data_IF_516330177501
#
_entry.id   IF_516330177501
#
_cell.length_a   1.000
_cell.length_b   1.000
_cell.length_c   1.000
_cell.angle_alpha   90.00
_cell.angle_beta   90.00
_cell.angle_gamma   90.00
#
_symmetry.space_group_name_H-M   'P 1'
#
loop_
_entity.id
_entity.type
_entity.pdbx_description
1 polymer ?
#
# COMPACT_ATOMS: atom_id res chain seq x y z
N UNK A 1 -5.01 -1.73 -2.05
CA UNK A 1 -4.53 -2.56 -3.00
C UNK A 1 -5.33 -3.30 -3.84
N UNK A 2 -6.29 -3.45 -3.57
CA UNK A 2 -7.21 -5.17 -3.87
C UNK A 2 -8.30 -4.94 -5.32
N UNK A 3 -8.27 -3.66 -5.46
CA UNK A 3 -9.12 -3.12 -6.50
C UNK A 3 -8.63 -2.19 -7.45
N UNK A 4 -9.14 -2.38 -8.77
CA UNK A 4 -8.89 -3.20 -9.78
C UNK A 4 -7.89 -4.29 -9.77
N UNK A 5 -7.20 -3.89 -8.98
CA UNK A 5 -5.85 -4.75 -8.49
C UNK A 5 -4.62 -5.12 -9.66
N UNK A 6 -3.53 -5.19 -9.24
CA UNK A 6 -1.91 -4.65 -10.06
C UNK A 6 -2.10 -5.62 -11.18
N UNK A 7 -2.10 -6.76 -10.93
CA UNK A 7 -2.56 -8.07 -12.24
C UNK A 7 -3.41 -7.35 -13.18
N UNK A 8 -4.39 -6.44 -13.10
CA UNK A 8 -5.09 -6.27 -14.06
C UNK A 8 -4.87 -4.57 -14.55
N UNK A 9 -4.27 -3.84 -14.14
CA UNK A 9 -3.72 -2.61 -14.14
C UNK A 9 -2.51 -3.08 -14.92
N UNK A 10 -1.49 -3.62 -14.38
CA UNK A 10 -0.41 -4.22 -15.42
C UNK A 10 -0.53 -4.83 -16.44
N UNK A 11 -1.60 -5.54 -17.09
CA UNK A 11 -2.49 -6.11 -18.03
C UNK A 11 -2.99 -4.81 -18.86
N UNK A 12 -3.03 -3.86 -19.15
CA UNK A 12 -4.04 -2.56 -19.34
C UNK A 12 -2.92 -1.40 -19.83
N UNK A 13 -1.71 -2.02 -19.75
CA UNK A 13 -0.61 -1.23 -19.93
C UNK A 13 0.31 -0.58 -18.42
N UNK A 14 0.63 -0.73 -17.45
CA UNK A 14 0.24 -0.44 -16.07
C UNK A 14 -0.55 0.88 -16.03
N UNK A 15 -0.51 2.04 -15.12
CA UNK A 15 -1.09 2.90 -14.52
C UNK A 15 -1.37 3.95 -15.97
N UNK A 16 -0.23 4.29 -16.77
CA UNK A 16 -0.11 5.13 -17.84
C UNK A 16 -1.12 4.51 -18.94
N UNK A 17 -0.89 3.41 -18.82
CA UNK A 17 -2.05 2.93 -20.21
C UNK A 17 -3.76 2.67 -19.75
N UNK A 18 -3.53 2.55 -18.01
CA UNK A 18 -4.98 2.27 -17.74
C UNK A 18 -5.91 4.21 -17.33
N UNK A 19 -4.89 5.10 -17.50
CA UNK A 19 -5.51 6.51 -16.89
C UNK A 19 -5.14 7.14 -18.37
N UNK A 20 -4.49 7.00 -18.92
CA UNK A 20 -4.17 8.15 -20.44
C UNK A 20 -3.31 9.29 -19.86
N UNK A 21 -3.00 8.92 -18.48
CA UNK A 21 -2.14 9.80 -18.31
C UNK A 21 -0.16 10.02 -18.73
N UNK A 22 0.55 10.41 -19.39
CA UNK A 22 1.48 10.91 -20.04
C UNK A 22 2.70 11.20 -19.33
N UNK A 23 2.55 11.83 -18.27
CA UNK A 23 3.39 12.72 -17.52
C UNK A 23 3.93 11.47 -16.49
N UNK A 24 4.70 11.95 -15.20
CA UNK A 24 5.50 11.50 -14.28
C UNK A 24 4.08 10.80 -13.19
N UNK A 25 4.44 9.41 -12.93
CA UNK A 25 3.23 8.97 -11.75
C UNK A 25 4.42 8.13 -10.41
N UNK A 26 4.07 9.05 -9.33
CA UNK A 26 4.59 8.89 -8.04
C UNK A 26 3.63 7.77 -7.77
N UNK A 27 3.83 6.73 -6.90
CA UNK A 27 3.34 5.86 -6.42
C UNK A 27 3.59 5.63 -4.75
N UNK A 28 2.60 6.12 -3.60
CA UNK A 28 2.91 6.10 -2.29
C UNK A 28 3.01 4.33 -1.83
N UNK A 29 3.65 4.05 -1.01
CA UNK A 29 3.99 2.87 -0.67
C UNK A 29 2.64 2.11 0.69
N UNK A 30 1.82 2.92 0.90
CA UNK A 30 0.28 3.06 1.58
C UNK A 30 0.32 2.51 3.51
N UNK A 31 2.27 2.97 3.24
CA UNK A 31 2.03 2.74 4.91
C UNK A 31 1.28 3.41 5.76
N UNK A 32 1.71 5.30 5.60
CA UNK A 32 0.47 5.93 6.28
C UNK A 32 -0.61 5.75 6.50
N UNK A 33 -1.14 5.37 5.51
CA UNK A 33 -2.66 4.61 5.57
C UNK A 33 -3.17 3.63 6.24
N UNK A 34 -2.70 3.11 6.11
CA UNK A 34 -2.17 1.49 7.11
C UNK A 34 -1.98 1.95 8.61
N UNK A 35 -1.33 2.92 8.96
CA UNK A 35 -0.45 2.77 10.10
C UNK A 35 -1.88 3.82 11.04
N UNK A 36 -2.76 4.81 10.10
CA UNK A 36 -3.57 5.89 10.59
C UNK A 36 -4.83 5.35 10.93
N UNK A 37 -5.27 4.19 10.56
CA UNK A 37 -6.49 3.19 10.22
C UNK A 37 -6.19 2.31 11.51
N UNK A 38 -5.01 1.71 11.67
CA UNK A 38 -4.69 0.65 12.55
C UNK A 38 -4.52 1.30 13.72
N UNK A 39 -4.32 2.35 14.11
CA UNK A 39 -4.31 3.04 15.27
C UNK A 39 -5.34 3.98 15.85
N UNK A 40 -5.83 4.31 14.80
CA UNK A 40 -7.53 5.01 15.01
C UNK A 40 -8.45 3.98 15.16
N UNK A 41 -7.97 2.33 15.03
CA UNK A 41 -9.04 1.21 15.89
C UNK A 41 -8.33 0.02 15.46
N UNK A 42 -7.30 -0.32 16.52
CA UNK A 42 -6.89 -1.83 15.71
C UNK A 42 -7.56 -2.85 15.75
N UNK A 43 -8.71 -2.92 15.49
CA UNK A 43 -9.66 -4.06 14.68
C UNK A 43 -9.38 -4.08 12.99
N UNK A 44 -8.81 -3.08 12.90
CA UNK A 44 -8.39 -3.29 11.08
C UNK A 44 -7.36 -3.51 11.01
N UNK A 45 -5.84 -4.07 12.22
CA UNK A 45 -4.94 -4.45 11.78
C UNK A 45 -3.99 -4.71 12.79
N UNK A 46 -2.86 -5.14 12.79
CA UNK A 46 -1.37 -5.27 13.33
C UNK A 46 -0.48 -4.86 12.93
N UNK A 47 0.27 -4.07 13.19
CA UNK A 47 1.49 -3.71 12.66
C UNK A 47 2.92 -4.57 13.74
N UNK A 48 3.84 -5.08 12.82
CA UNK A 48 4.63 -6.17 12.61
C UNK A 48 6.38 -5.97 12.69
N UNK A 49 7.34 -6.14 13.14
CA UNK A 49 8.44 -6.00 12.45
C UNK A 49 8.56 -5.93 10.94
N UNK A 50 8.37 -6.49 10.30
CA UNK A 50 8.43 -7.20 8.81
C UNK A 50 7.06 -6.73 8.25
N UNK A 51 6.23 -6.73 8.34
CA UNK A 51 4.81 -6.65 8.11
C UNK A 51 3.73 -5.82 8.98
N UNK A 52 2.70 -5.29 7.87
CA UNK A 52 1.66 -4.91 8.57
C UNK A 52 0.55 -5.83 8.13
N UNK A 53 0.07 -6.28 8.64
CA UNK A 53 -1.47 -7.05 8.60
C UNK A 53 -2.90 -6.00 8.63
N UNK A 54 -3.67 -6.05 7.74
CA UNK A 54 -4.84 -4.92 7.50
C UNK A 54 -6.06 -5.96 7.41
N UNK A 55 -7.18 -5.78 7.80
CA UNK A 55 -8.36 -5.87 7.83
C UNK A 55 -9.56 -5.25 7.16
N UNK A 56 -9.58 -4.87 6.10
CA UNK A 56 -10.41 -3.79 5.66
C UNK A 56 -11.83 -3.85 5.86
N UNK A 57 -12.49 -4.68 6.20
CA UNK A 57 -14.33 -4.93 6.40
C UNK A 57 -14.21 -5.67 8.21
N UNK A 58 -13.09 -5.23 9.15
CA UNK A 58 -13.01 -5.93 10.05
C UNK A 58 -13.23 -7.61 10.49
N UNK A 59 -13.06 -7.88 9.14
CA UNK A 59 -13.32 -9.21 9.23
C UNK A 59 -12.49 -10.70 8.97
N UNK A 60 -12.66 -11.42 8.11
CA UNK A 60 -12.09 -11.91 7.75
C UNK A 60 -10.51 -12.28 6.73
N UNK A 61 -10.73 -11.38 5.79
CA UNK A 61 -10.07 -11.05 4.42
C UNK A 61 -8.50 -10.33 5.20
N UNK A 62 -7.39 -10.49 4.95
CA UNK A 62 -6.45 -10.47 5.34
C UNK A 62 -5.37 -9.96 4.59
N UNK A 63 -5.03 -8.75 4.31
CA UNK A 63 -4.00 -8.30 3.84
C UNK A 63 -2.61 -8.14 4.16
N UNK A 64 -1.53 -8.84 3.84
CA UNK A 64 -0.25 -8.38 4.14
C UNK A 64 0.74 -7.87 3.75
N UNK A 65 1.38 -6.49 4.16
CA UNK A 65 2.09 -5.68 3.44
C UNK A 65 3.33 -6.07 3.59
N UNK A 66 4.12 -5.82 3.26
CA UNK A 66 5.71 -6.09 3.53
C UNK A 66 6.65 -4.85 2.73
N UNK A 67 7.29 -4.55 2.85
CA UNK A 67 8.58 -3.85 1.77
C UNK A 67 8.90 -4.31 0.10
N UNK A 68 8.89 -5.60 0.38
CA UNK A 68 8.81 -6.28 -0.84
C UNK A 68 7.98 -6.18 -1.74
N UNK A 69 6.88 -6.86 -1.18
CA UNK A 69 5.20 -6.60 -1.89
C UNK A 69 4.83 -5.54 -2.41
N UNK A 70 4.92 -4.16 -1.56
CA UNK A 70 5.05 -2.92 -1.95
C UNK A 70 5.93 -2.33 -3.35
N UNK A 71 6.98 -2.34 -3.19
CA UNK A 71 7.88 -2.68 -4.12
C UNK A 71 7.59 -3.47 -5.37
N UNK A 72 7.00 -4.78 -4.88
CA UNK A 72 6.30 -5.67 -6.18
C UNK A 72 4.80 -4.73 -6.85
N UNK A 73 4.14 -4.29 -6.27
CA UNK A 73 3.20 -3.86 -6.80
C UNK A 73 3.56 -2.70 -7.34
N UNK A 74 4.11 -1.60 -6.75
CA UNK A 74 4.37 -0.18 -7.83
C UNK A 74 5.24 -0.81 -9.03
N UNK A 75 6.00 -2.01 -9.13
CA UNK A 75 6.36 -2.18 -10.42
C UNK A 75 5.22 -2.74 -11.19
N UNK A 76 4.30 -3.27 -10.62
CA UNK A 76 3.37 -3.80 -11.55
C UNK A 76 2.38 -2.95 -12.30
N UNK A 77 2.23 -1.36 -11.14
CA UNK A 77 1.45 -0.77 -11.56
C UNK A 77 2.46 0.42 -12.75
N UNK A 78 3.86 0.00 -12.77
CA UNK A 78 4.52 0.51 -13.75
C UNK A 78 4.96 2.30 -13.71
N UNK A 79 5.39 2.92 -12.17
CA UNK A 79 5.82 3.63 -11.55
C UNK A 79 6.76 4.43 -11.95
N UNK A 80 6.85 5.69 -12.06
CA UNK A 80 8.61 6.48 -12.52
C UNK A 80 9.16 6.53 -11.19
N UNK A 81 8.32 6.57 -10.07
CA UNK A 81 9.03 7.11 -8.94
C UNK A 81 8.42 6.27 -7.15
N UNK A 82 8.93 5.37 -6.85
CA UNK A 82 8.20 4.24 -6.20
C UNK A 82 8.81 4.46 -4.77
N UNK A 83 7.81 4.27 -4.06
CA UNK A 83 7.70 4.95 -1.76
C UNK A 83 8.17 3.66 -1.81
N UNK A 84 9.55 3.67 -0.74
CA UNK A 84 9.39 2.46 0.54
C UNK A 84 8.34 2.65 1.19
N UNK A 85 7.97 1.29 1.59
CA UNK A 85 7.42 0.83 2.84
C UNK A 85 7.84 1.69 4.20
N UNK A 86 7.05 2.29 4.74
CA UNK A 86 7.21 3.36 5.96
C UNK A 86 6.32 3.02 6.93
N UNK A 87 7.00 3.70 8.13
CA UNK A 87 6.01 3.41 9.02
C UNK A 87 5.80 4.87 9.87
N UNK A 88 5.15 5.70 9.34
CA UNK A 88 4.68 7.06 9.98
C UNK A 88 3.97 6.96 11.30
N UNK A 89 5.14 6.78 12.63
CA UNK A 89 4.62 6.93 13.82
C UNK A 89 4.12 8.64 14.19
N UNK A 90 3.29 8.27 15.30
CA UNK A 90 3.11 9.56 15.80
C UNK A 90 3.83 10.15 16.25
N UNK A 91 3.53 11.78 16.72
CA UNK A 91 4.03 12.60 17.63
C UNK A 91 4.63 11.82 19.32
N UNK A 92 3.49 11.71 19.54
CA UNK A 92 3.45 10.64 20.88
C UNK A 92 4.07 9.56 20.87
N UNK A 93 4.43 8.54 19.95
CA UNK A 93 4.79 7.47 19.84
C UNK A 93 6.28 7.19 20.91
N UNK A 94 6.18 6.40 21.72
CA UNK A 94 7.79 6.28 21.67
C UNK A 94 8.67 5.57 20.88
N UNK A 95 10.02 6.49 21.14
CA UNK A 95 10.81 6.19 20.13
C UNK A 95 11.63 4.69 20.21
#
# INVERSE_FOLDING_TARGET
MTKPGAKLIKSLGGLHGFTGYGGAILTDSGGFQLYSLIRENSEYGEIRDKEIIFRPDRGKEKLTFTPEKCIQAQFQYGSDIMMALDMCTHPDDPY
#
